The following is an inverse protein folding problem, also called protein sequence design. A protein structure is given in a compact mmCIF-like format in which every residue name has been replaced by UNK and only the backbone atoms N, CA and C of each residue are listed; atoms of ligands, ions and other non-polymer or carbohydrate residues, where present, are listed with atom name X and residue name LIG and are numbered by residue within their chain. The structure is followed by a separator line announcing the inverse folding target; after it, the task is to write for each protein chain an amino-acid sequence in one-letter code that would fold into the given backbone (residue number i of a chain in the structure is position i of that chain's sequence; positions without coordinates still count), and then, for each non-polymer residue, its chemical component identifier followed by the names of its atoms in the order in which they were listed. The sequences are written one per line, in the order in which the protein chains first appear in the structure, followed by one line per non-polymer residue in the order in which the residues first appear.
data_IF_701778848215
#
_entry.id   IF_701778848215
#
_cell.length_a   1.000
_cell.length_b   1.000
_cell.length_c   1.000
_cell.angle_alpha   90.00
_cell.angle_beta   90.00
_cell.angle_gamma   90.00
#
_symmetry.space_group_name_H-M   'P 1'
#
loop_
_entity.id
_entity.type
_entity.pdbx_description
1 polymer ?
#
# COMPACT_ATOMS: atom_id res chain seq x y z
N UNK A 1 -2.84 6.77 28.74
CA UNK A 1 -2.21 5.92 27.58
C UNK A 1 -2.36 7.53 26.58
N UNK A 2 -0.72 7.17 26.30
CA UNK A 2 -0.20 8.54 24.95
C UNK A 2 -0.51 8.18 23.77
N UNK A 3 -1.51 8.83 23.00
CA UNK A 3 -2.02 8.36 21.69
C UNK A 3 -0.55 8.61 20.72
N UNK A 4 0.07 7.57 20.22
CA UNK A 4 1.55 7.55 19.63
C UNK A 4 1.00 7.65 18.33
N UNK A 5 1.83 8.84 17.69
CA UNK A 5 1.50 9.68 16.93
C UNK A 5 1.48 8.82 15.61
N UNK A 6 0.63 8.49 15.18
CA UNK A 6 0.34 7.76 13.52
C UNK A 6 1.46 8.89 12.95
N UNK A 7 2.56 8.53 12.33
CA UNK A 7 3.14 9.54 11.40
C UNK A 7 2.64 8.91 9.93
N UNK A 8 1.89 9.35 9.39
CA UNK A 8 1.39 9.07 8.24
C UNK A 8 2.34 9.69 7.06
N UNK A 9 2.49 8.56 5.98
CA UNK A 9 3.68 8.71 5.13
C UNK A 9 2.61 9.04 3.76
N UNK A 10 2.66 10.26 3.24
CA UNK A 10 2.98 10.06 1.51
C UNK A 10 3.48 10.55 0.92
N UNK A 11 3.79 9.65 -0.67
CA UNK A 11 4.80 9.42 -1.22
C UNK A 11 4.60 9.53 -2.61
N UNK A 12 4.75 10.74 -3.68
CA UNK A 12 3.80 10.79 -5.09
C UNK A 12 5.12 10.85 -5.95
N UNK A 13 5.08 10.55 -6.98
CA UNK A 13 6.00 10.39 -7.75
C UNK A 13 4.91 10.69 -9.18
N UNK A 14 4.37 11.55 -9.40
CA UNK A 14 3.45 11.71 -10.56
C UNK A 14 4.11 11.67 -12.02
N UNK A 15 3.76 10.92 -13.19
CA UNK A 15 2.02 10.00 -13.21
C UNK A 15 2.16 8.40 -12.63
N UNK A 16 3.31 8.44 -12.53
CA UNK A 16 3.44 6.89 -11.94
C UNK A 16 2.76 6.33 -10.90
N UNK A 17 3.95 6.96 -9.66
CA UNK A 17 3.57 6.19 -8.16
C UNK A 17 2.70 7.02 -7.24
N UNK A 18 1.92 7.06 -6.24
CA UNK A 18 0.85 7.47 -5.12
C UNK A 18 1.32 6.33 -4.16
N UNK A 19 1.67 6.97 -2.97
CA UNK A 19 1.77 5.76 -1.54
C UNK A 19 1.36 6.36 -1.08
N UNK A 20 0.08 6.27 0.00
CA UNK A 20 -0.95 6.54 1.66
C UNK A 20 -0.55 5.77 2.29
N UNK A 21 -0.19 6.12 3.57
CA UNK A 21 -0.58 4.91 4.80
C UNK A 21 0.21 5.75 6.10
N UNK A 22 0.32 4.72 6.67
CA UNK A 22 1.16 5.02 7.85
C UNK A 22 2.04 3.94 8.19
N UNK A 23 2.66 3.47 9.47
CA UNK A 23 3.85 2.56 9.62
C UNK A 23 3.24 1.48 10.11
N UNK A 24 1.43 0.82 9.74
CA UNK A 24 0.96 0.13 10.15
C UNK A 24 -0.24 -0.82 8.72
N UNK A 25 -0.08 0.48 7.80
CA UNK A 25 -1.31 0.32 6.86
C UNK A 25 -0.63 1.29 5.70
N UNK A 26 -0.36 0.80 4.93
CA UNK A 26 -0.15 1.29 3.38
C UNK A 26 -0.84 1.07 1.78
N UNK A 27 -1.41 2.05 1.07
CA UNK A 27 -1.78 1.88 -0.04
C UNK A 27 -1.00 2.32 -1.05
N UNK A 28 -0.53 1.74 -1.99
CA UNK A 28 0.42 1.64 -3.15
C UNK A 28 -0.40 1.69 -4.82
N UNK A 29 -0.68 3.08 -5.63
CA UNK A 29 -1.20 2.87 -6.46
C UNK A 29 0.16 3.13 -7.02
N UNK A 30 0.29 2.20 -8.78
CA UNK A 30 1.22 2.32 -9.48
C UNK A 30 0.88 2.04 -10.74
N UNK A 31 1.39 2.93 -11.65
CA UNK A 31 1.42 2.82 -13.55
C UNK A 31 1.95 1.44 -13.57
N UNK A 32 0.96 0.71 -14.26
CA UNK A 32 1.34 -0.77 -15.05
C UNK A 32 2.78 -0.55 -15.69
N UNK A 33 3.06 0.90 -16.22
CA UNK A 33 4.40 1.39 -17.07
C UNK A 33 5.42 1.30 -15.98
N UNK A 34 5.13 1.47 -14.46
CA UNK A 34 6.71 1.44 -13.83
C UNK A 34 6.83 0.21 -13.38
N UNK A 35 8.27 -0.07 -13.24
CA UNK A 35 8.56 -1.37 -12.86
C UNK A 35 9.16 -1.50 -10.98
N UNK A 36 9.05 -2.42 -10.55
CA UNK A 36 9.20 -1.89 -9.03
C UNK A 36 10.82 -2.11 -8.89
N UNK A 37 11.62 -2.42 -10.02
CA UNK A 37 13.04 -2.07 -10.01
C UNK A 37 13.17 -0.75 -10.05
N UNK A 38 12.56 0.06 -10.50
CA UNK A 38 12.91 1.30 -10.97
C UNK A 38 13.33 2.49 -9.85
N UNK A 39 13.86 3.37 -10.27
CA UNK A 39 14.84 4.30 -8.94
C UNK A 39 13.56 4.70 -8.20
N UNK A 40 12.83 5.01 -9.01
CA UNK A 40 11.40 6.12 -8.63
C UNK A 40 10.92 5.15 -7.19
N UNK A 41 10.76 4.08 -7.53
CA UNK A 41 10.47 3.17 -6.26
C UNK A 41 11.31 2.55 -5.14
N UNK A 42 12.23 3.14 -4.48
CA UNK A 42 13.51 2.67 -3.98
C UNK A 42 12.82 3.96 -2.49
N UNK A 43 12.47 4.82 -2.33
CA UNK A 43 11.55 5.45 -1.16
C UNK A 43 10.62 4.18 -0.81
N UNK A 44 9.83 4.18 -1.53
CA UNK A 44 8.25 3.08 -1.11
C UNK A 44 9.31 1.83 -0.51
N UNK A 45 10.15 1.32 -1.59
CA UNK A 45 10.98 -0.51 -0.83
C UNK A 45 10.80 0.11 0.13
N UNK A 46 11.82 0.99 0.96
CA UNK A 46 12.65 1.25 1.92
C UNK A 46 11.68 1.77 3.13
N UNK A 47 10.27 2.26 2.61
CA UNK A 47 9.61 2.17 3.82
C UNK A 47 9.00 1.19 4.09
N UNK A 48 8.59 0.21 3.09
CA UNK A 48 8.12 -0.93 3.41
C UNK A 48 8.40 -1.86 4.19
N UNK A 49 10.02 -2.33 3.84
CA UNK A 49 11.16 -2.34 4.76
C UNK A 49 11.16 -2.42 6.04
N UNK A 50 11.56 -0.89 6.27
CA UNK A 50 11.64 -0.43 7.81
C UNK A 50 10.25 -0.73 9.02
N UNK A 51 9.32 -0.79 7.91
CA UNK A 51 8.21 -1.01 8.71
C UNK A 51 7.63 -2.23 8.74
N UNK A 52 8.23 -3.00 8.38
CA UNK A 52 7.68 -4.64 7.82
C UNK A 52 6.62 -4.62 7.72
N UNK A 53 6.16 -4.42 6.66
CA UNK A 53 4.51 -4.08 6.08
C UNK A 53 4.58 -5.26 4.57
N UNK A 54 3.78 -6.36 4.96
CA UNK A 54 3.47 -7.37 4.16
C UNK A 54 2.51 -6.80 2.93
N UNK A 55 2.82 -7.31 1.90
CA UNK A 55 1.45 -7.18 0.99
C UNK A 55 0.31 -8.08 1.21
N UNK A 56 -1.13 -7.41 1.51
CA UNK A 56 -2.11 -8.13 1.79
C UNK A 56 -3.08 -8.34 0.79
N UNK A 57 -2.78 -7.09 0.05
CA UNK A 57 -4.19 -7.47 -1.74
C UNK A 57 -3.20 -6.85 -2.88
N UNK A 58 -3.71 -7.24 -4.02
CA UNK A 58 -3.28 -6.36 -5.20
C UNK A 58 -4.55 -6.44 -6.33
N UNK A 59 -4.80 -5.61 -6.80
CA UNK A 59 -5.38 -5.41 -7.78
C UNK A 59 -5.44 -4.62 -8.79
N UNK A 60 -6.04 -4.61 -10.01
CA UNK A 60 -5.93 -3.39 -11.28
C UNK A 60 -7.49 -2.94 -10.97
N UNK A 61 -7.13 -1.49 -10.72
CA UNK A 61 -7.85 -0.68 -10.51
C UNK A 61 -7.91 0.71 -11.98
N UNK A 62 -9.09 0.61 -12.35
CA UNK A 62 -9.68 1.84 -12.88
C UNK A 62 -8.91 3.79 -12.45
N UNK A 63 -8.10 3.92 -13.45
CA UNK A 63 -7.33 5.24 -13.34
C UNK A 63 -7.68 6.05 -12.43
N UNK A 64 -6.70 5.88 -11.35
CA UNK A 64 -6.82 6.99 -9.89
C UNK A 64 -6.13 8.43 -10.18
N UNK A 65 -6.87 9.43 -10.20
CA UNK A 65 -6.72 10.80 -10.28
C UNK A 65 -5.21 10.91 -10.20
N UNK A 66 -4.40 11.97 -11.01
CA UNK A 66 -3.25 12.37 -11.09
C UNK A 66 -2.24 11.10 -11.56
N UNK A 67 -2.87 9.37 -12.33
CA UNK A 67 -1.97 8.46 -12.65
C UNK A 67 -2.44 8.19 -14.29
N UNK A 68 -1.80 7.75 -15.18
CA UNK A 68 -1.45 7.72 -16.56
C UNK A 68 -2.26 6.36 -16.59
N UNK A 69 -3.75 5.95 -16.90
CA UNK A 69 -4.39 4.91 -17.45
C UNK A 69 -4.53 3.99 -16.45
N UNK A 70 -4.84 2.21 -16.16
CA UNK A 70 -5.04 1.87 -15.51
C UNK A 70 -4.36 1.52 -13.95
N UNK A 71 -4.15 0.89 -12.99
CA UNK A 71 -2.86 0.98 -11.98
C UNK A 71 -3.12 -0.10 -11.50
N UNK A 72 -1.82 -0.95 -10.84
CA UNK A 72 -2.11 -1.74 -9.98
C UNK A 72 -1.74 -0.94 -8.36
N UNK A 73 -3.04 -1.30 -7.86
CA UNK A 73 -3.10 -1.09 -6.55
C UNK A 73 -2.73 -2.46 -5.39
N UNK A 74 -1.78 -1.67 -4.55
CA UNK A 74 -0.92 -2.96 -4.02
C UNK A 74 -1.78 -2.31 -2.54
N UNK A 75 -1.75 -2.99 -1.94
CA UNK A 75 -2.30 -2.86 -0.13
C UNK A 75 -1.26 -3.78 0.78
N UNK A 76 -0.85 -3.09 1.61
CA UNK A 76 0.41 -3.40 2.67
C UNK A 76 -0.35 -3.46 4.03
N UNK A 77 0.29 -3.83 4.71
CA UNK A 77 -0.15 -4.36 6.18
C UNK A 77 1.03 -4.80 7.19
N UNK A 78 1.46 -4.53 8.87
CA UNK A 78 2.18 -5.48 9.42
C UNK A 78 1.17 -6.67 9.29
N UNK A 79 2.18 -7.73 9.64
CA UNK A 79 1.89 -9.26 9.70
C UNK A 79 0.44 -9.08 10.59
N UNK A 80 0.92 -8.71 11.68
CA UNK A 80 -0.75 -8.60 12.82
C UNK A 80 -1.60 -8.02 12.04
N UNK A 81 -1.87 -6.90 11.17
CA UNK A 81 -2.65 -6.29 10.65
C UNK A 81 -3.57 -7.59 9.70
N UNK A 82 -2.44 -7.55 8.80
CA UNK A 82 -2.85 -8.38 7.72
C UNK A 82 -3.65 -10.04 8.47
N UNK A 83 -2.95 -10.34 9.61
CA UNK A 83 -3.87 -11.61 10.12
C UNK A 83 -5.13 -11.25 10.80
N UNK A 84 -5.70 -10.09 10.99
CA UNK A 84 -6.68 -9.01 11.80
C UNK A 84 -7.52 -9.87 10.08
N UNK A 85 -7.44 -8.94 9.36
CA UNK A 85 -8.27 -8.34 8.30
C UNK A 85 -8.48 -10.01 7.28
N UNK A 86 -7.38 -10.88 7.35
CA UNK A 86 -7.63 -12.06 7.12
C UNK A 86 -8.96 -12.95 7.84
N UNK A 87 -8.75 -12.39 8.89
CA UNK A 87 -9.74 -13.48 10.01
C UNK A 87 -10.93 -13.03 9.65
N UNK A 88 -11.19 -11.52 9.65
CA UNK A 88 -12.47 -10.50 9.41
C UNK A 88 -13.20 -10.85 7.81
N UNK A 89 -12.14 -11.22 6.97
CA UNK A 89 -12.63 -11.57 5.78
C UNK A 89 -13.02 -13.15 5.81
N UNK A 90 -13.01 -13.81 6.18
CA UNK A 90 -13.32 -15.11 6.76
C UNK A 90 -14.23 -14.78 7.66
N UNK A 91 -14.63 -14.50 8.35
CA UNK A 91 -16.23 -14.30 8.91
C UNK A 91 -17.19 -13.85 8.09
N UNK A 92 -16.82 -12.56 7.54
CA UNK A 92 -17.74 -12.14 6.39
C UNK A 92 -18.27 -13.17 5.08
N UNK A 93 -17.69 -14.49 4.67
CA UNK A 93 -17.89 -15.33 3.64
C UNK A 93 -18.93 -16.29 4.46
N UNK A 94 -18.76 -16.30 5.31
CA UNK A 94 -19.80 -17.23 6.38
C UNK A 94 -21.02 -16.89 7.08
N UNK A 95 -21.16 -16.15 6.84
CA UNK A 95 -22.87 -14.96 6.66
C UNK A 95 -23.93 -14.83 5.56
#
# INVERSE_FOLDING_TARGET
MKAKATNVIEITALPYLTAVGNGTQLVVSRSLSLNVSDPIYLPLAQYIESNGLVITATEVVETKEFLSGPVAESHYATPELRDIIRQAAEEEEYR
#
